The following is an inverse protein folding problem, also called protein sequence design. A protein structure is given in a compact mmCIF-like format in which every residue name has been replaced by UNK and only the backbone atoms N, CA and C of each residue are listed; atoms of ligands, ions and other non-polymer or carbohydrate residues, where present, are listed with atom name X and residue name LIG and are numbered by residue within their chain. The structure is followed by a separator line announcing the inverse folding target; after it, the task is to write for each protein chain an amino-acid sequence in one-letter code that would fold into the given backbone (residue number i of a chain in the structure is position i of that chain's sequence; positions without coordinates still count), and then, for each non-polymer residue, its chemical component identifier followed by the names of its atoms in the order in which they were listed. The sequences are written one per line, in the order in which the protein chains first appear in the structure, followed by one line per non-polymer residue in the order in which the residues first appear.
data_IF_226799239487
#
_entry.id   IF_226799239487
#
_cell.length_a   1.000
_cell.length_b   1.000
_cell.length_c   1.000
_cell.angle_alpha   90.00
_cell.angle_beta   90.00
_cell.angle_gamma   90.00
#
_symmetry.space_group_name_H-M   'P 1'
#
loop_
_entity.id
_entity.type
_entity.pdbx_description
1 polymer ?
#
# COMPACT_ATOMS: atom_id res chain seq x y z
N UNK A 1 -0.38 19.59 3.72
CA UNK A 1 -1.20 19.73 2.75
C UNK A 1 -2.55 18.64 3.35
N UNK A 2 -2.04 17.41 2.75
CA UNK A 2 -2.46 15.95 3.04
C UNK A 2 -3.23 15.41 4.18
N UNK A 3 -2.32 15.95 5.28
CA UNK A 3 -2.81 14.97 6.30
C UNK A 3 -4.22 15.86 7.05
N UNK A 4 -4.86 16.81 6.48
CA UNK A 4 -6.02 17.57 6.83
C UNK A 4 -7.21 16.72 6.25
N UNK A 5 -6.71 16.49 5.69
CA UNK A 5 -7.80 15.93 4.66
C UNK A 5 -8.57 14.33 4.92
N UNK A 6 -7.48 13.96 5.90
CA UNK A 6 -7.96 12.17 6.57
C UNK A 6 -8.34 12.25 7.98
N UNK A 7 -9.24 12.88 8.13
CA UNK A 7 -10.34 13.16 9.03
C UNK A 7 -11.93 12.55 8.92
N UNK A 8 -11.63 10.98 8.94
CA UNK A 8 -12.51 9.88 8.78
C UNK A 8 -13.21 9.49 10.11
N UNK A 9 -12.71 10.42 11.32
CA UNK A 9 -13.95 9.79 12.09
C UNK A 9 -14.73 10.88 12.36
N UNK A 10 -15.69 10.55 13.05
CA UNK A 10 -16.72 12.18 13.19
C UNK A 10 -18.28 11.91 12.28
N UNK A 11 -19.02 12.99 11.99
CA UNK A 11 -20.47 13.06 11.70
C UNK A 11 -19.97 13.95 10.18
N UNK A 12 -18.56 14.23 9.74
CA UNK A 12 -18.45 15.12 8.69
C UNK A 12 -19.09 14.25 7.03
N UNK A 13 -19.56 14.83 6.45
CA UNK A 13 -19.38 14.33 5.10
C UNK A 13 -18.29 14.31 3.97
N UNK A 14 -17.60 13.71 4.16
CA UNK A 14 -16.04 14.02 3.59
C UNK A 14 -16.36 13.44 1.78
N UNK A 15 -17.68 13.64 1.27
CA UNK A 15 -17.61 13.23 -0.29
C UNK A 15 -16.85 14.59 -1.08
N UNK A 16 -17.17 15.56 -0.43
CA UNK A 16 -16.78 16.90 -0.99
C UNK A 16 -15.09 17.25 -0.53
N UNK A 17 -14.54 16.54 0.24
CA UNK A 17 -12.94 17.00 0.88
C UNK A 17 -12.24 15.83 -0.12
N UNK A 18 -12.45 14.11 -0.39
CA UNK A 18 -11.87 13.60 -0.59
C UNK A 18 -11.50 13.14 -2.53
N UNK A 19 -12.85 14.15 -3.31
CA UNK A 19 -12.93 13.69 -4.13
C UNK A 19 -11.70 14.69 -5.39
N UNK A 20 -11.10 15.21 -4.94
CA UNK A 20 -9.93 16.39 -5.65
C UNK A 20 -10.56 16.64 -6.99
N UNK A 21 -11.66 17.79 -6.70
CA UNK A 21 -12.72 18.22 -8.16
C UNK A 21 -13.69 17.13 -9.15
N UNK A 22 -13.97 15.51 -8.34
CA UNK A 22 -14.84 15.13 -9.04
C UNK A 22 -15.37 14.45 -7.92
N UNK A 23 -16.29 15.10 -7.45
CA UNK A 23 -17.34 14.79 -6.29
C UNK A 23 -17.79 13.63 -6.60
N UNK A 24 -18.15 13.00 -8.04
CA UNK A 24 -18.86 11.91 -8.27
C UNK A 24 -18.00 10.21 -8.73
N UNK A 25 -17.22 10.82 -8.70
CA UNK A 25 -15.84 9.78 -8.70
C UNK A 25 -16.28 8.31 -7.73
N UNK A 26 -16.52 8.59 -6.21
CA UNK A 26 -16.91 7.60 -5.32
C UNK A 26 -18.00 8.25 -4.59
N UNK A 27 -19.63 7.91 -4.98
CA UNK A 27 -20.94 8.51 -4.65
C UNK A 27 -20.76 7.62 -3.38
N UNK A 28 -21.36 8.22 -2.12
CA UNK A 28 -21.47 7.48 -0.80
C UNK A 28 -20.14 7.15 -0.27
N UNK A 29 -19.76 7.83 -0.09
CA UNK A 29 -17.84 7.95 0.31
C UNK A 29 -17.86 7.25 2.09
N UNK A 30 -19.07 7.85 2.45
CA UNK A 30 -18.82 7.25 4.27
C UNK A 30 -19.62 6.36 4.02
N UNK A 31 -20.62 5.77 3.18
CA UNK A 31 -21.41 4.18 3.23
C UNK A 31 -20.33 3.06 2.84
N UNK A 32 -19.47 3.68 1.81
CA UNK A 32 -18.21 2.91 1.25
C UNK A 32 -17.28 2.67 1.94
N UNK A 33 -17.05 3.85 3.06
CA UNK A 33 -15.74 3.68 4.08
C UNK A 33 -16.33 2.30 4.58
N UNK A 34 -17.35 2.74 5.35
CA UNK A 34 -17.97 1.11 6.53
C UNK A 34 -18.22 -0.08 6.16
N UNK A 35 -18.38 -0.20 4.52
CA UNK A 35 -18.70 -1.16 4.12
C UNK A 35 -17.39 -1.98 3.86
N UNK A 36 -16.04 -0.90 3.47
CA UNK A 36 -14.43 -1.68 3.70
C UNK A 36 -13.75 -1.94 5.13
N UNK A 37 -14.28 -0.41 5.95
CA UNK A 37 -13.57 -0.90 7.27
C UNK A 37 -14.28 -2.77 7.54
N UNK A 38 -15.94 -2.95 7.99
CA UNK A 38 -16.56 -4.38 7.94
C UNK A 38 -15.63 -5.24 7.13
N UNK A 39 -15.76 -4.88 5.78
CA UNK A 39 -15.11 -6.13 4.73
C UNK A 39 -13.27 -6.37 5.42
N UNK A 40 -12.68 -5.17 6.12
CA UNK A 40 -11.53 -5.80 6.49
C UNK A 40 -11.70 -6.72 7.68
N UNK A 41 -12.66 -6.32 8.40
CA UNK A 41 -12.26 -6.87 9.81
C UNK A 41 -12.95 -8.55 9.76
N UNK A 42 -13.98 -8.52 8.25
CA UNK A 42 -14.30 -9.87 8.23
C UNK A 42 -13.21 -10.81 7.41
N UNK A 43 -12.73 -10.03 6.61
CA UNK A 43 -11.21 -10.93 5.83
C UNK A 43 -10.12 -11.31 6.79
N UNK A 44 -9.97 -10.85 8.39
CA UNK A 44 -9.27 -11.18 9.47
C UNK A 44 -9.39 -12.14 9.66
N UNK A 45 -11.06 -12.27 10.68
CA UNK A 45 -11.29 -12.97 11.37
C UNK A 45 -11.89 -14.06 10.44
N UNK A 46 -12.08 -14.11 9.43
CA UNK A 46 -12.29 -15.63 8.55
C UNK A 46 -10.89 -16.03 8.12
N UNK A 47 -9.70 -15.09 8.33
CA UNK A 47 -8.57 -15.88 7.89
C UNK A 47 -8.40 -15.76 6.40
N UNK A 48 -8.92 -15.11 5.35
CA UNK A 48 -8.82 -14.94 4.15
C UNK A 48 -8.35 -14.02 3.75
N UNK A 49 -6.85 -14.67 2.66
CA UNK A 49 -6.16 -13.74 1.91
C UNK A 49 -6.45 -12.89 0.64
N UNK A 50 -6.22 -11.53 1.77
CA UNK A 50 -7.12 -10.73 -0.10
C UNK A 50 -5.86 -9.37 -0.03
N UNK A 51 -5.55 -9.01 -1.90
CA UNK A 51 -4.70 -8.25 -2.05
C UNK A 51 -5.48 -6.78 -2.29
N UNK A 52 -4.63 -5.92 -1.70
CA UNK A 52 -5.10 -4.31 -1.93
C UNK A 52 -3.76 -3.52 -2.46
N UNK A 53 -3.93 -3.29 -3.67
CA UNK A 53 -3.19 -2.49 -4.38
C UNK A 53 -3.14 -1.06 -4.85
N UNK A 54 -2.38 -0.42 -3.97
CA UNK A 54 -2.67 1.23 -4.27
C UNK A 54 -1.46 1.64 -5.58
N UNK A 55 -2.31 2.00 -6.51
CA UNK A 55 -1.75 2.93 -7.35
C UNK A 55 -1.37 3.97 -7.83
N UNK A 56 -0.19 4.28 -8.35
CA UNK A 56 0.16 5.77 -8.01
C UNK A 56 0.72 5.95 -9.15
N UNK A 57 0.84 7.43 -9.74
CA UNK A 57 1.55 7.53 -11.07
C UNK A 57 2.98 6.92 -10.98
N UNK A 58 3.64 6.56 -10.19
CA UNK A 58 4.48 5.78 -10.46
C UNK A 58 4.56 4.96 -10.58
N UNK A 59 3.54 3.68 -10.20
CA UNK A 59 3.40 2.42 -10.81
C UNK A 59 3.12 2.82 -12.47
N UNK A 60 2.08 3.68 -12.83
CA UNK A 60 1.93 3.48 -14.21
C UNK A 60 3.47 3.52 -14.97
N UNK A 61 4.43 4.71 -14.92
CA UNK A 61 5.43 4.64 -15.66
C UNK A 61 6.11 3.27 -15.33
N UNK A 62 6.41 3.07 -14.51
CA UNK A 62 6.89 1.43 -14.57
C UNK A 62 6.69 0.55 -14.81
N UNK A 63 5.00 0.16 -15.10
CA UNK A 63 4.56 -1.05 -15.92
C UNK A 63 4.58 -0.74 -17.19
N UNK A 64 4.88 0.75 -17.89
CA UNK A 64 4.41 0.86 -19.05
C UNK A 64 6.02 0.84 -19.77
N UNK A 65 7.00 0.59 -18.98
CA UNK A 65 8.36 0.64 -19.33
C UNK A 65 9.01 2.14 -19.29
N UNK A 66 8.17 3.22 -18.93
CA UNK A 66 8.44 4.35 -19.34
C UNK A 66 9.63 5.24 -17.90
N UNK A 67 10.31 6.26 -18.21
CA UNK A 67 11.11 6.44 -17.66
C UNK A 67 10.69 7.34 -15.98
N UNK A 68 10.65 7.01 -14.92
CA UNK A 68 9.74 7.20 -13.79
C UNK A 68 10.31 8.85 -13.88
N UNK A 69 10.20 9.56 -14.15
CA UNK A 69 10.58 10.97 -14.21
C UNK A 69 12.22 11.61 -13.87
N UNK A 70 12.29 13.01 -14.08
CA UNK A 70 13.61 13.54 -13.79
C UNK A 70 13.84 13.49 -12.08
N UNK A 71 13.20 12.58 -11.66
CA UNK A 71 13.52 12.26 -10.13
C UNK A 71 14.73 11.69 -10.02
N UNK A 72 15.26 12.79 -8.85
CA UNK A 72 16.83 13.00 -8.16
C UNK A 72 17.43 11.05 -8.19
N UNK A 73 18.71 11.70 -8.66
CA UNK A 73 19.61 10.22 -8.78
C UNK A 73 19.49 8.82 -8.05
N UNK A 74 19.21 9.37 -6.78
CA UNK A 74 18.97 8.27 -5.75
C UNK A 74 17.71 7.28 -5.26
N UNK A 75 16.83 7.64 -6.35
CA UNK A 75 15.48 6.95 -6.08
C UNK A 75 15.06 6.04 -7.56
N UNK A 76 15.74 5.59 -8.46
CA UNK A 76 15.88 4.25 -9.27
C UNK A 76 15.44 3.62 -8.52
N UNK A 77 14.44 2.73 -8.83
CA UNK A 77 14.26 1.54 -8.74
C UNK A 77 14.63 0.27 -9.40
N UNK A 78 15.51 0.47 -10.65
CA UNK A 78 16.09 -0.32 -11.20
C UNK A 78 17.78 0.24 -11.56
N UNK A 79 18.51 -0.76 -10.93
CA UNK A 79 20.42 -0.32 -11.98
C UNK A 79 19.73 -1.09 -13.01
N UNK A 80 19.40 -2.00 -13.22
CA UNK A 80 19.05 -2.46 -14.70
C UNK A 80 18.50 -2.23 -15.21
N UNK A 81 17.74 -2.69 -17.15
CA UNK A 81 17.38 -1.98 -17.78
C UNK A 81 15.78 -2.96 -17.86
N UNK A 82 14.96 -2.81 -18.94
CA UNK A 82 13.75 -3.31 -18.22
C UNK A 82 13.48 -4.54 -19.08
N UNK A 83 14.45 -4.95 -19.86
CA UNK A 83 14.75 -6.09 -20.69
C UNK A 83 15.56 -7.00 -20.02
N UNK A 84 16.70 -6.57 -18.98
CA UNK A 84 17.55 -7.43 -17.95
C UNK A 84 16.44 -8.00 -16.99
N UNK A 85 15.13 -7.50 -16.40
CA UNK A 85 14.76 -7.86 -15.40
C UNK A 85 13.34 -8.60 -15.91
N UNK A 86 12.94 -9.67 -14.61
CA UNK A 86 11.45 -10.18 -15.08
C UNK A 86 10.09 -9.53 -15.15
N UNK A 87 10.23 -8.32 -15.93
CA UNK A 87 9.08 -6.93 -15.88
C UNK A 87 7.98 -7.51 -16.32
N UNK A 88 7.56 -8.41 -16.80
CA UNK A 88 6.38 -9.21 -16.95
C UNK A 88 5.65 -9.61 -15.28
N UNK A 89 6.28 -10.58 -14.71
CA UNK A 89 6.14 -10.26 -13.12
C UNK A 89 5.09 -9.30 -12.56
N UNK A 90 5.78 -7.69 -12.65
CA UNK A 90 5.44 -7.08 -12.09
C UNK A 90 3.79 -6.53 -12.66
N UNK A 91 3.85 -6.76 -14.11
CA UNK A 91 2.72 -6.75 -14.93
C UNK A 91 1.62 -7.25 -14.19
N UNK A 92 1.90 -8.25 -14.05
CA UNK A 92 1.20 -9.51 -13.81
C UNK A 92 0.49 -9.45 -12.22
N UNK A 93 1.49 -9.08 -11.24
CA UNK A 93 1.39 -8.87 -10.01
C UNK A 93 0.46 -7.93 -10.35
N UNK A 94 0.42 -6.34 -10.14
CA UNK A 94 -0.30 -5.18 -10.87
C UNK A 94 -1.75 -5.62 -10.96
N UNK A 95 -1.97 -6.88 -12.00
CA UNK A 95 -3.39 -6.75 -12.52
C UNK A 95 -4.14 -8.18 -11.46
N UNK A 96 -3.31 -8.99 -11.06
CA UNK A 96 -4.35 -10.11 -10.34
C UNK A 96 -4.31 -9.80 -8.85
N UNK A 97 -4.24 -8.70 -8.24
CA UNK A 97 -4.59 -8.09 -7.49
C UNK A 97 -6.63 -8.39 -7.33
N UNK A 98 -6.59 -8.54 -5.89
CA UNK A 98 -8.35 -8.49 -5.53
C UNK A 98 -9.06 -7.01 -5.55
N UNK A 99 -8.36 -6.07 -4.79
CA UNK A 99 -8.66 -4.50 -5.20
C UNK A 99 -7.63 -3.73 -5.11
N UNK A 100 -8.32 -2.62 -5.60
CA UNK A 100 -7.18 -1.79 -6.15
C UNK A 100 -7.79 -0.23 -5.35
N UNK A 101 -6.84 0.58 -5.18
CA UNK A 101 -7.25 1.96 -4.74
C UNK A 101 -6.29 2.86 -5.92
N UNK A 102 -6.93 4.12 -6.35
CA UNK A 102 -6.27 4.98 -7.27
C UNK A 102 -6.82 6.56 -6.73
N UNK A 103 -5.14 7.09 -7.19
CA UNK A 103 -5.62 8.74 -6.12
C UNK A 103 -7.13 9.37 -7.46
N UNK A 104 -8.13 10.16 -6.90
CA UNK A 104 -9.19 10.88 -7.57
C UNK A 104 -8.67 11.71 -8.91
N UNK A 105 -7.62 11.94 -8.65
CA UNK A 105 -6.90 12.96 -10.55
C UNK A 105 -7.56 12.20 -11.46
N UNK A 106 -8.46 12.80 -12.13
CA UNK A 106 -8.66 12.51 -13.55
C UNK A 106 -7.34 11.47 -14.56
N UNK A 107 -6.39 12.62 -14.32
CA UNK A 107 -4.41 11.75 -14.64
C UNK A 107 -4.97 10.57 -14.15
N UNK A 108 -4.38 10.42 -12.86
CA UNK A 108 -3.92 8.99 -12.25
C UNK A 108 -5.19 7.76 -13.05
N UNK A 109 -6.56 8.65 -12.86
CA UNK A 109 -7.74 7.54 -13.25
C UNK A 109 -7.71 6.90 -14.54
N UNK A 110 -7.39 7.73 -15.49
CA UNK A 110 -6.96 7.42 -17.16
C UNK A 110 -5.81 6.74 -16.95
N UNK A 111 -4.76 7.08 -16.32
CA UNK A 111 -3.08 5.77 -16.46
C UNK A 111 -3.72 4.58 -15.58
N UNK A 112 -4.47 4.44 -14.56
CA UNK A 112 -4.89 3.52 -13.99
C UNK A 112 -5.82 2.49 -15.21
N UNK A 113 -6.70 3.32 -15.42
CA UNK A 113 -7.56 2.30 -16.76
C UNK A 113 -6.74 1.80 -17.97
N UNK A 114 -5.90 2.68 -18.23
CA UNK A 114 -4.49 2.11 -19.21
C UNK A 114 -4.23 0.65 -18.63
N UNK A 115 -3.87 0.35 -17.13
CA UNK A 115 -2.83 -0.82 -17.48
C UNK A 115 -3.76 -1.93 -16.18
N UNK A 116 -4.91 -1.47 -15.17
CA UNK A 116 -5.70 -2.13 -14.94
C UNK A 116 -7.25 -2.38 -15.31
N UNK A 117 -7.06 -3.95 -15.65
CA UNK A 117 -8.51 -3.90 -16.09
C UNK A 117 -9.88 -4.59 -15.61
N UNK A 118 -9.49 -4.85 -14.21
CA UNK A 118 -10.14 -5.82 -13.61
C UNK A 118 -9.93 -5.81 -11.89
N UNK A 119 -11.15 -5.70 -11.32
CA UNK A 119 -10.64 -5.97 -10.04
C UNK A 119 -12.11 -4.72 -9.21
N UNK A 120 -12.05 -4.85 -8.02
CA UNK A 120 -12.95 -3.86 -7.15
C UNK A 120 -12.04 -2.83 -7.12
N UNK A 121 -12.41 -1.44 -7.05
CA UNK A 121 -11.97 -0.24 -6.86
C UNK A 121 -12.11 0.46 -5.48
N UNK A 122 -11.20 1.05 -4.73
CA UNK A 122 -11.94 2.04 -3.97
C UNK A 122 -11.06 3.25 -4.08
N UNK A 123 -11.90 4.10 -3.17
CA UNK A 123 -10.85 6.00 -2.55
C UNK A 123 -9.24 4.86 -2.26
N UNK A 124 -8.29 5.98 -2.80
CA UNK A 124 -6.77 5.72 -2.14
C UNK A 124 -6.92 6.12 -0.38
N UNK A 125 -7.93 7.28 -0.40
CA UNK A 125 -8.04 7.90 0.98
C UNK A 125 -8.61 6.87 2.34
N UNK A 126 -9.34 5.85 1.66
CA UNK A 126 -9.83 4.42 2.52
C UNK A 126 -8.19 4.19 3.50
N UNK A 127 -7.30 3.70 2.79
CA UNK A 127 -6.27 2.87 3.31
C UNK A 127 -5.34 4.12 4.05
N UNK A 128 -5.03 5.41 3.33
CA UNK A 128 -4.55 6.41 4.02
C UNK A 128 -5.21 6.68 5.23
N UNK A 129 -6.62 7.23 5.19
CA UNK A 129 -7.39 7.47 6.12
C UNK A 129 -7.32 6.68 7.24
N UNK A 130 -7.74 5.92 7.17
CA UNK A 130 -7.56 4.35 8.50
C UNK A 130 -6.59 4.41 9.23
N UNK A 131 -5.21 4.73 8.66
CA UNK A 131 -3.88 4.58 9.16
C UNK A 131 -3.83 5.44 9.65
N UNK A 132 -4.21 6.92 9.10
CA UNK A 132 -3.94 8.45 9.85
C UNK A 132 -4.58 8.80 10.85
N UNK A 133 -5.95 8.34 10.71
CA UNK A 133 -6.63 7.76 11.87
C UNK A 133 -6.92 7.35 13.31
N UNK A 134 -5.77 5.93 12.73
CA UNK A 134 -5.62 5.32 13.47
C UNK A 134 -6.40 4.15 13.86
N UNK A 135 -7.35 3.97 13.08
CA UNK A 135 -8.54 3.38 13.40
C UNK A 135 -8.15 1.75 12.83
N UNK A 136 -7.08 1.92 11.63
CA UNK A 136 -6.53 0.08 10.81
C UNK A 136 -5.85 -0.16 12.90
N UNK A 137 -4.85 0.81 13.06
CA UNK A 137 -3.84 0.62 13.86
C UNK A 137 -4.36 -0.59 15.42
N UNK A 138 -5.34 0.75 15.79
CA UNK A 138 -6.05 0.27 17.01
C UNK A 138 -7.03 -1.13 16.66
N UNK A 139 -7.82 -1.58 15.79
CA UNK A 139 -8.43 -2.20 15.38
C UNK A 139 -7.66 -3.92 15.16
N UNK A 140 -6.84 -3.24 14.34
CA UNK A 140 -5.91 -4.76 14.28
C UNK A 140 -4.60 -4.92 15.23
N UNK A 141 -4.87 -4.55 16.66
CA UNK A 141 -3.12 -4.64 17.83
C UNK A 141 -3.17 -5.44 17.84
N UNK A 142 -1.96 -6.04 17.76
CA UNK A 142 -1.05 -7.45 17.84
C UNK A 142 -1.79 -8.72 16.37
N UNK A 143 -1.61 -8.06 15.42
CA UNK A 143 -2.14 -8.13 14.36
C UNK A 143 -1.57 -7.73 12.67
N UNK A 144 -0.84 -6.82 13.03
CA UNK A 144 -0.49 -5.78 11.87
C UNK A 144 1.11 -6.26 12.12
N UNK A 145 1.81 -6.33 11.25
CA UNK A 145 2.97 -6.45 10.18
C UNK A 145 3.67 -5.27 9.46
N UNK A 146 4.66 -5.45 9.04
CA UNK A 146 5.17 -4.38 8.38
C UNK A 146 6.09 -4.80 7.14
N UNK A 147 6.15 -4.14 6.10
CA UNK A 147 7.13 -4.68 5.10
C UNK A 147 7.55 -3.34 4.40
N UNK A 148 8.98 -3.80 4.12
CA UNK A 148 9.11 -2.14 4.08
C UNK A 148 10.97 -2.22 3.26
N UNK A 149 11.54 -1.29 3.21
CA UNK A 149 13.08 -1.53 2.84
C UNK A 149 13.52 -1.13 4.05
N UNK A 150 14.48 -1.97 4.26
CA UNK A 150 15.45 -2.09 5.79
C UNK A 150 15.48 -1.10 6.52
N UNK A 151 16.42 0.30 5.96
CA UNK A 151 16.46 1.57 7.01
C UNK A 151 14.97 1.82 7.29
N UNK A 152 13.73 1.99 6.85
CA UNK A 152 12.75 2.22 7.50
C UNK A 152 12.27 1.61 8.25
N UNK A 153 12.30 0.17 7.99
CA UNK A 153 11.54 -0.90 8.76
C UNK A 153 12.58 -0.57 10.28
N UNK A 154 13.93 -0.84 10.04
CA UNK A 154 14.75 0.15 11.37
C UNK A 154 14.80 0.90 12.23
N UNK A 155 14.11 1.70 11.69
CA UNK A 155 13.60 3.65 12.00
C UNK A 155 12.32 3.19 12.29
N UNK A 156 11.61 2.50 11.67
CA UNK A 156 9.96 2.02 12.76
C UNK A 156 10.38 1.49 13.91
N UNK A 157 10.80 0.65 13.93
CA UNK A 157 11.07 -0.28 15.10
C UNK A 157 11.65 0.43 16.33
N UNK A 158 12.70 1.38 16.04
CA UNK A 158 13.29 1.69 16.83
C UNK A 158 12.53 3.23 17.67
N UNK A 159 11.79 3.63 16.70
CA UNK A 159 10.77 4.68 17.13
C UNK A 159 9.53 3.84 18.02
N UNK A 160 9.17 2.04 17.57
CA UNK A 160 7.81 2.01 18.61
C UNK A 160 8.71 1.52 20.03
N UNK A 161 10.14 1.69 20.32
CA UNK A 161 10.48 1.78 21.59
C UNK A 161 10.43 2.42 22.90
N UNK A 162 9.56 3.89 22.35
CA UNK A 162 9.46 5.05 22.75
C UNK A 162 7.73 5.05 23.41
N UNK A 163 7.78 4.97 24.35
CA UNK A 163 6.21 4.65 24.95
C UNK A 163 5.30 6.32 24.72
N UNK A 164 6.14 7.78 23.71
CA UNK A 164 5.05 8.64 23.37
C UNK A 164 4.67 8.17 21.70
N UNK A 165 5.73 7.20 21.31
CA UNK A 165 5.00 6.84 19.88
C UNK A 165 4.31 5.73 20.02
N UNK A 166 4.09 5.03 20.93
CA UNK A 166 3.41 3.56 21.25
C UNK A 166 2.04 4.19 21.88
N UNK A 167 2.06 5.50 22.20
CA UNK A 167 1.22 5.95 22.72
C UNK A 167 0.19 6.83 21.64
N UNK A 168 1.36 7.35 20.77
CA UNK A 168 0.63 8.05 19.63
C UNK A 168 -0.21 7.54 18.46
N UNK A 169 0.24 6.09 18.51
CA UNK A 169 0.11 5.24 17.17
C UNK A 169 -1.54 4.52 17.96
N UNK A 170 -1.16 4.17 19.18
CA UNK A 170 -2.09 3.07 19.72
C UNK A 170 -2.10 2.03 19.91
N UNK A 171 -0.85 1.83 19.30
CA UNK A 171 -0.05 0.04 19.11
C UNK A 171 1.25 0.06 20.12
N UNK A 172 1.45 -0.84 20.78
CA UNK A 172 2.72 -1.52 21.68
C UNK A 172 3.82 -1.77 20.48
N UNK A 173 3.18 -2.28 19.67
CA UNK A 173 4.64 -2.77 18.41
C UNK A 173 3.83 -3.41 17.40
N UNK A 174 4.56 -3.44 15.97
CA UNK A 174 3.92 -4.26 15.06
C UNK A 174 4.01 -5.63 15.52
N UNK A 175 4.14 -6.48 14.68
CA UNK A 175 4.57 -8.05 15.17
C UNK A 175 5.38 -8.42 14.45
N UNK A 176 5.34 -7.52 12.79
CA UNK A 176 6.33 -8.07 12.33
C UNK A 176 7.37 -6.97 11.26
N UNK A 177 8.41 -7.16 10.93
CA UNK A 177 9.11 -5.91 10.37
C UNK A 177 9.93 -6.76 9.34
N UNK A 178 9.27 -7.18 8.21
CA UNK A 178 9.91 -7.76 6.91
C UNK A 178 10.44 -6.56 6.22
N UNK A 179 11.91 -6.98 6.13
CA UNK A 179 13.07 -6.32 5.22
C UNK A 179 13.61 -6.84 3.80
N UNK A 180 13.61 -5.74 2.90
CA UNK A 180 13.95 -5.93 1.50
C UNK A 180 15.05 -4.99 1.27
N UNK A 181 15.80 -4.43 0.55
CA UNK A 181 16.86 -3.75 0.36
C UNK A 181 16.62 -2.60 -0.28
N UNK A 182 16.63 -1.60 0.63
CA UNK A 182 16.82 -0.05 -0.11
C UNK A 182 16.93 0.56 -1.52
N UNK A 183 17.64 -0.29 -2.10
CA UNK A 183 17.67 0.14 -3.62
C UNK A 183 17.87 -1.23 -4.24
N UNK A 184 17.28 -1.32 -5.59
CA UNK A 184 17.61 -2.54 -6.64
C UNK A 184 16.63 -4.02 -6.24
N UNK A 185 15.77 -3.48 -5.18
CA UNK A 185 15.23 -4.71 -5.16
C UNK A 185 14.23 -5.38 -6.27
N UNK A 186 14.03 -3.91 -7.14
CA UNK A 186 12.79 -4.28 -8.60
C UNK A 186 14.15 -5.46 -9.53
N UNK A 187 15.83 -5.43 -9.29
CA UNK A 187 16.57 -6.18 -10.02
C UNK A 187 16.41 -7.24 -10.60
N UNK A 188 15.81 -8.10 -9.43
CA UNK A 188 15.56 -9.52 -9.38
C UNK A 188 14.62 -9.94 -8.37
N UNK A 189 13.19 -10.00 -8.85
CA UNK A 189 12.46 -9.81 -8.17
C UNK A 189 12.05 -11.44 -7.27
N UNK A 190 12.67 -12.32 -8.33
CA UNK A 190 12.46 -13.63 -7.77
C UNK A 190 13.61 -13.97 -6.51
N UNK A 191 14.36 -13.71 -5.80
CA UNK A 191 15.52 -13.68 -5.17
C UNK A 191 14.89 -12.53 -4.31
N UNK A 192 13.87 -11.38 -4.14
CA UNK A 192 13.24 -10.52 -3.14
C UNK A 192 12.27 -11.26 -2.60
N UNK A 193 11.27 -12.01 -3.45
CA UNK A 193 10.58 -12.99 -2.99
C UNK A 193 10.98 -14.04 -1.79
N UNK A 194 11.89 -14.62 -2.74
CA UNK A 194 12.71 -15.65 -1.71
C UNK A 194 13.03 -14.82 -0.11
N UNK A 195 13.28 -13.94 -0.11
CA UNK A 195 14.16 -13.20 1.14
C UNK A 195 13.00 -12.89 1.80
N UNK A 196 11.34 -12.28 1.16
CA UNK A 196 10.13 -12.00 1.96
C UNK A 196 9.63 -13.40 2.95
N UNK A 197 9.44 -14.26 1.70
CA UNK A 197 9.33 -15.01 2.06
C UNK A 197 9.83 -16.17 3.52
N UNK A 198 11.22 -15.92 2.95
CA UNK A 198 12.01 -16.62 4.15
C UNK A 198 11.45 -15.90 5.16
N UNK A 199 11.91 -14.36 5.87
CA UNK A 199 11.26 -13.87 6.73
C UNK A 199 9.61 -14.25 7.32
N UNK A 200 8.71 -14.53 6.62
CA UNK A 200 7.30 -14.66 6.68
C UNK A 200 7.16 -16.31 7.37
N UNK A 201 7.63 -16.83 7.66
CA UNK A 201 8.08 -18.30 7.93
C UNK A 201 7.34 -18.57 9.13
N UNK A 202 7.74 -17.32 9.85
CA UNK A 202 7.56 -17.24 11.32
C UNK A 202 6.66 -16.50 11.94
N UNK A 203 5.72 -15.84 10.55
CA UNK A 203 5.41 -14.48 10.76
C UNK A 203 3.95 -14.62 11.73
N UNK A 204 3.17 -14.25 12.32
CA UNK A 204 1.78 -14.45 13.41
C UNK A 204 0.84 -13.27 12.20
N UNK A 205 1.18 -12.13 12.02
CA UNK A 205 0.98 -11.19 11.05
C UNK A 205 -0.66 -11.48 10.39
N UNK A 206 -1.52 -10.77 10.59
CA UNK A 206 -2.75 -10.98 9.81
C UNK A 206 -3.17 -9.79 8.83
N UNK A 207 -2.69 -8.48 9.11
CA UNK A 207 -2.73 -7.41 8.18
C UNK A 207 -1.09 -7.28 7.69
N UNK A 208 -0.78 -7.36 6.71
CA UNK A 208 0.60 -6.33 6.24
C UNK A 208 0.33 -5.11 5.48
N UNK A 209 1.12 -3.70 6.03
CA UNK A 209 1.32 -2.63 5.39
C UNK A 209 2.61 -2.41 4.72
N UNK A 210 2.36 -2.50 3.29
CA UNK A 210 3.89 -2.99 2.30
C UNK A 210 4.13 -1.46 1.93
N UNK A 211 5.43 -0.71 2.43
CA UNK A 211 5.71 0.73 1.93
C UNK A 211 6.99 0.36 1.09
N UNK A 212 6.85 -0.09 0.03
CA UNK A 212 7.93 -1.09 -0.81
C UNK A 212 8.25 -0.34 -2.28
N UNK A 213 7.46 0.77 -3.27
CA UNK A 213 7.94 1.15 -3.97
C UNK A 213 7.12 0.16 -5.13
N UNK A 214 7.82 0.08 -6.41
CA UNK A 214 7.08 -0.96 -7.04
C UNK A 214 7.33 -2.34 -6.73
N UNK A 215 8.66 -2.34 -6.25
CA UNK A 215 8.41 -3.97 -5.92
C UNK A 215 6.84 -4.72 -5.44
N UNK A 216 6.35 -3.90 -4.54
CA UNK A 216 4.88 -4.36 -4.49
C UNK A 216 4.09 -5.16 -5.67
N UNK A 217 4.42 -4.46 -6.94
CA UNK A 217 3.53 -5.06 -8.06
C UNK A 217 4.21 -6.38 -8.37
N UNK A 218 5.43 -6.44 -8.01
CA UNK A 218 5.85 -8.30 -8.37
C UNK A 218 6.32 -9.06 -7.33
N UNK A 219 5.65 -8.58 -5.87
CA UNK A 219 5.39 -9.39 -4.71
C UNK A 219 3.67 -9.89 -4.82
N UNK A 220 3.05 -9.32 -4.58
CA UNK A 220 1.58 -8.86 -4.13
C UNK A 220 0.97 -9.86 -4.36
N UNK A 221 1.37 -10.68 -5.62
CA UNK A 221 0.11 -11.79 -5.71
C UNK A 221 1.07 -13.14 -5.78
N UNK A 222 2.11 -13.27 -5.01
CA UNK A 222 2.73 -14.31 -4.93
C UNK A 222 2.90 -14.79 -3.05
#
# INVERSE_FOLDING_TARGET
MYLSMYKIEGSQNLDSHYCFGDKNAFPKFQEKLEEFKSLLVDLVDKGESKTFYKFGDGDYFFLKKQPVGSATPGRRALSKSYDEINHDAFVKGAQECDFYTCEIYPTNRKRFAEVIHRGVHYPAEFGYGLVTNKWLLKTFAGKIGLIGANTKMNIIQNLMEAPQYQEYLGLEKFEDYISLPQKFACDDIDATEQMVAEQLKNSTSKIFLMGMGHVKSGLIHR
#
